data_IF_056372342567
#
_entry.id   IF_056372342567
#
_cell.length_a   1.000
_cell.length_b   1.000
_cell.length_c   1.000
_cell.angle_alpha   90.00
_cell.angle_beta   90.00
_cell.angle_gamma   90.00
#
_symmetry.space_group_name_H-M   'P 1'
#
loop_
_entity.id
_entity.type
_entity.pdbx_description
1 polymer ?
#
# COMPACT_ATOMS: atom_id res chain seq x y z
N UNK A 1 21.67 37.18 -75.07
CA UNK A 1 23.07 37.29 -74.70
C UNK A 1 23.80 38.12 -73.74
N UNK A 2 24.19 38.10 -72.81
CA UNK A 2 24.76 38.99 -72.18
C UNK A 2 25.47 38.21 -70.65
N UNK A 3 26.66 38.21 -70.33
CA UNK A 3 27.01 37.75 -68.97
C UNK A 3 27.90 38.72 -68.35
N UNK A 4 27.31 38.87 -67.26
CA UNK A 4 28.28 39.58 -66.18
C UNK A 4 28.33 38.13 -64.80
N UNK A 5 29.35 38.37 -64.07
CA UNK A 5 30.08 37.65 -62.88
C UNK A 5 29.30 37.95 -61.70
N UNK A 6 29.15 36.89 -60.46
CA UNK A 6 28.66 37.41 -59.34
C UNK A 6 29.97 37.36 -58.60
N UNK A 7 29.53 37.83 -57.64
CA UNK A 7 31.38 38.50 -56.40
C UNK A 7 31.33 37.40 -55.27
N UNK A 8 32.43 37.78 -55.33
CA UNK A 8 33.15 36.82 -53.96
C UNK A 8 32.92 37.05 -52.06
N UNK A 9 32.47 36.49 -51.23
CA UNK A 9 32.49 36.99 -50.12
C UNK A 9 33.31 36.76 -49.18
N UNK A 10 33.72 37.63 -48.89
CA UNK A 10 34.92 38.11 -47.77
C UNK A 10 35.96 37.01 -46.55
N UNK A 11 36.95 36.66 -46.44
CA UNK A 11 37.58 35.73 -45.64
C UNK A 11 37.25 36.14 -43.80
N UNK A 12 36.62 35.44 -43.23
CA UNK A 12 36.27 34.91 -41.98
C UNK A 12 38.03 35.16 -41.04
N UNK A 13 37.92 36.17 -39.86
CA UNK A 13 39.28 36.66 -39.42
C UNK A 13 39.75 35.40 -38.42
N UNK A 14 40.61 34.96 -37.96
CA UNK A 14 41.15 33.58 -37.37
C UNK A 14 40.81 33.61 -35.66
N UNK A 15 39.94 32.61 -34.99
CA UNK A 15 39.45 32.73 -33.95
C UNK A 15 40.57 32.60 -32.76
N UNK A 16 40.46 33.92 -31.81
CA UNK A 16 41.51 33.99 -30.80
C UNK A 16 41.45 32.63 -29.47
N UNK A 17 42.76 32.82 -29.21
CA UNK A 17 42.81 32.00 -28.54
C UNK A 17 42.67 32.72 -27.06
N UNK A 18 41.25 31.72 -26.29
CA UNK A 18 41.24 31.85 -25.51
C UNK A 18 41.64 31.30 -24.33
N UNK A 19 42.23 31.84 -23.56
CA UNK A 19 42.95 32.24 -22.55
C UNK A 19 42.60 31.36 -21.46
N UNK A 20 42.54 30.24 -20.98
CA UNK A 20 41.91 29.54 -19.86
C UNK A 20 43.03 29.66 -18.57
N UNK A 21 42.76 31.15 -18.30
CA UNK A 21 43.16 32.04 -16.59
C UNK A 21 42.39 30.63 -15.78
N UNK A 22 43.17 30.15 -15.05
CA UNK A 22 42.68 29.54 -14.31
C UNK A 22 42.08 30.03 -13.26
N UNK A 23 40.78 30.19 -13.00
CA UNK A 23 39.92 31.08 -12.12
C UNK A 23 40.56 30.84 -10.65
N UNK A 24 41.73 31.50 -9.93
CA UNK A 24 41.87 30.98 -8.29
C UNK A 24 40.70 30.88 -7.77
N UNK A 25 40.06 29.91 -7.05
CA UNK A 25 39.15 30.61 -6.17
C UNK A 25 40.04 31.24 -4.76
N UNK A 26 39.68 32.18 -4.69
CA UNK A 26 40.67 32.99 -3.28
C UNK A 26 40.13 32.13 -2.27
N UNK A 27 41.16 31.52 -1.33
CA UNK A 27 40.90 31.07 -0.07
C UNK A 27 39.90 31.73 0.75
N UNK A 28 39.82 32.93 0.32
CA UNK A 28 38.27 33.85 1.37
C UNK A 28 37.10 33.32 1.00
N UNK A 29 36.99 32.79 -0.69
CA UNK A 29 35.82 32.74 -1.06
C UNK A 29 35.55 30.92 -0.69
N UNK A 30 36.34 29.99 -0.92
CA UNK A 30 36.62 28.51 -0.45
C UNK A 30 35.95 28.85 1.43
N UNK A 31 36.53 29.57 2.23
CA UNK A 31 36.47 29.62 3.71
C UNK A 31 34.72 30.45 3.60
N UNK A 32 34.42 31.73 3.11
CA UNK A 32 33.12 32.13 3.16
C UNK A 32 31.91 31.14 2.98
N UNK A 33 32.24 29.91 1.43
CA UNK A 33 31.84 29.00 1.06
C UNK A 33 31.49 27.94 1.72
N UNK A 34 32.26 27.47 2.80
CA UNK A 34 32.67 26.38 3.98
C UNK A 34 31.98 26.92 5.11
N UNK A 35 32.21 28.31 5.80
CA UNK A 35 31.19 28.70 6.55
C UNK A 35 29.42 28.20 6.43
N UNK A 36 29.74 28.86 5.07
CA UNK A 36 28.26 29.46 4.99
C UNK A 36 27.19 27.71 4.89
N UNK A 37 28.02 26.50 4.36
CA UNK A 37 27.91 25.44 4.33
C UNK A 37 27.89 24.71 5.82
N UNK A 38 28.75 24.90 6.95
CA UNK A 38 28.53 24.25 7.75
C UNK A 38 27.65 25.64 8.91
N UNK A 39 27.31 26.45 8.86
CA UNK A 39 26.04 27.32 9.37
C UNK A 39 24.79 26.39 9.15
N UNK A 40 24.81 26.25 7.46
CA UNK A 40 23.29 25.61 7.44
C UNK A 40 23.60 24.39 7.51
N UNK A 41 24.30 23.22 7.64
CA UNK A 41 24.61 22.45 8.20
C UNK A 41 24.63 21.80 9.93
N UNK A 42 24.86 23.27 10.24
CA UNK A 42 24.33 23.26 12.36
C UNK A 42 23.20 23.71 12.26
N UNK A 43 22.22 24.59 11.34
CA UNK A 43 21.13 24.98 11.30
C UNK A 43 20.15 23.35 10.92
N UNK A 44 20.71 22.51 9.71
CA UNK A 44 19.69 21.44 9.66
C UNK A 44 19.81 20.46 10.64
N UNK A 45 21.00 20.51 11.30
CA UNK A 45 21.35 19.52 12.70
C UNK A 45 20.19 19.75 13.73
N UNK A 46 20.84 21.38 14.33
CA UNK A 46 19.81 21.35 14.94
C UNK A 46 18.40 21.53 15.26
N UNK A 47 17.34 21.95 13.62
CA UNK A 47 15.89 21.38 13.48
C UNK A 47 16.32 19.92 13.05
N UNK A 48 17.00 18.78 12.87
CA UNK A 48 16.73 17.19 12.49
C UNK A 48 16.97 16.83 14.42
N UNK A 49 17.82 17.61 15.13
CA UNK A 49 18.34 16.75 16.79
C UNK A 49 17.27 17.28 17.41
N UNK A 50 16.62 18.56 16.94
CA UNK A 50 15.36 18.88 18.51
C UNK A 50 14.08 18.16 18.93
N UNK A 51 14.03 17.97 19.70
CA UNK A 51 12.88 16.72 20.10
C UNK A 51 11.63 17.69 19.45
N UNK A 52 10.93 16.36 19.31
CA UNK A 52 9.27 16.53 19.05
C UNK A 52 8.84 16.30 20.02
N UNK A 53 8.40 17.69 20.27
CA UNK A 53 7.28 18.30 21.22
C UNK A 53 5.87 17.33 21.46
N UNK A 54 5.47 16.73 22.31
CA UNK A 54 4.55 15.68 22.32
C UNK A 54 3.23 16.53 23.39
N UNK A 55 2.77 17.68 22.87
CA UNK A 55 1.80 17.75 23.50
C UNK A 55 0.65 16.38 23.99
N UNK A 56 0.07 16.80 25.20
CA UNK A 56 -0.19 15.46 25.88
C UNK A 56 -1.85 16.14 24.97
N UNK A 57 -2.89 14.87 25.00
CA UNK A 57 -3.66 14.80 24.43
C UNK A 57 -4.35 15.53 25.95
N UNK A 58 -6.06 16.11 25.45
CA UNK A 58 -7.24 16.50 26.27
C UNK A 58 -7.25 14.76 27.56
N UNK A 59 -7.88 15.17 28.57
CA UNK A 59 -8.18 14.14 29.07
C UNK A 59 -9.24 12.95 28.45
N UNK A 60 -9.38 11.63 29.00
CA UNK A 60 -9.97 10.46 28.21
C UNK A 60 -11.44 10.96 28.16
N UNK A 61 -11.83 11.48 29.57
CA UNK A 61 -13.18 11.66 29.70
C UNK A 61 -14.02 12.93 29.22
N UNK A 62 -12.95 13.71 28.77
CA UNK A 62 -13.06 15.02 27.56
C UNK A 62 -13.99 14.59 26.63
N UNK A 63 -13.25 13.36 25.79
CA UNK A 63 -13.71 13.23 24.28
C UNK A 63 -15.07 12.69 23.65
N UNK A 64 -16.00 12.34 24.93
CA UNK A 64 -17.06 11.41 24.63
C UNK A 64 -17.06 10.23 24.10
N UNK A 65 -16.59 9.39 24.05
CA UNK A 65 -16.15 8.39 23.63
C UNK A 65 -16.83 6.94 24.39
N UNK A 66 -16.73 5.64 23.92
CA UNK A 66 -17.63 4.55 23.84
C UNK A 66 -16.94 3.20 23.42
N UNK A 67 -17.03 2.20 24.25
CA UNK A 67 -16.71 0.60 24.47
C UNK A 67 -17.26 0.07 22.98
N UNK A 68 -18.43 0.36 22.60
CA UNK A 68 -19.40 0.03 21.37
C UNK A 68 -18.66 0.73 19.97
N UNK A 69 -18.38 1.86 20.00
CA UNK A 69 -17.62 2.55 18.94
C UNK A 69 -16.48 1.84 19.22
N UNK A 70 -15.26 1.92 20.36
CA UNK A 70 -13.85 1.45 20.28
C UNK A 70 -14.37 0.08 18.89
N UNK A 71 -15.21 -1.03 19.55
CA UNK A 71 -15.34 -2.02 18.59
C UNK A 71 -15.65 -2.38 17.61
N UNK A 72 -16.28 -1.28 17.05
CA UNK A 72 -16.42 -1.08 15.92
C UNK A 72 -15.77 -0.66 15.06
N UNK A 73 -14.69 0.46 15.59
CA UNK A 73 -13.07 0.73 14.97
C UNK A 73 -12.06 -0.13 14.96
N UNK A 74 -11.98 -1.08 16.14
CA UNK A 74 -11.21 -2.00 16.08
C UNK A 74 -11.26 -3.28 14.97
N UNK A 75 -12.56 -3.58 14.55
CA UNK A 75 -12.89 -4.36 13.80
C UNK A 75 -12.48 -3.53 12.47
N UNK A 76 -12.89 -2.62 12.12
CA UNK A 76 -13.02 -1.74 10.97
C UNK A 76 -11.48 -1.79 10.59
N UNK A 77 -10.85 -1.00 11.77
CA UNK A 77 -9.28 -0.69 11.48
C UNK A 77 -8.43 -2.30 11.15
N UNK A 78 -9.41 -3.61 11.52
CA UNK A 78 -8.53 -5.11 11.41
C UNK A 78 -7.45 -5.30 12.30
N UNK A 79 -8.00 -4.68 13.33
CA UNK A 79 -6.72 -4.58 14.74
C UNK A 79 -6.39 -6.15 14.75
N UNK A 80 -6.89 -6.94 15.02
CA UNK A 80 -7.06 -8.48 15.08
C UNK A 80 -6.53 -9.41 14.26
N UNK A 81 -6.56 -9.00 13.22
CA UNK A 81 -5.78 -10.08 11.78
C UNK A 81 -4.67 -9.36 11.94
N UNK A 82 -3.79 -8.16 12.65
CA UNK A 82 -2.16 -8.48 13.16
C UNK A 82 -1.80 -8.64 14.43
N UNK A 83 -2.77 -8.58 15.77
CA UNK A 83 -2.65 -8.73 16.46
C UNK A 83 -3.02 -10.20 17.38
N UNK A 84 -3.51 -11.09 15.92
CA UNK A 84 -3.71 -12.44 16.49
C UNK A 84 -2.84 -13.67 15.76
N UNK A 85 -1.83 -14.16 16.39
CA UNK A 85 -1.10 -15.28 15.58
C UNK A 85 -2.08 -16.23 15.72
N UNK A 86 -2.34 -17.16 14.39
CA UNK A 86 -2.67 -18.24 14.04
C UNK A 86 -2.78 -19.53 15.26
N UNK A 87 -3.70 -20.06 15.78
CA UNK A 87 -3.96 -20.62 16.77
C UNK A 87 -3.47 -20.09 18.43
N UNK A 88 -3.38 -18.68 17.97
CA UNK A 88 -2.88 -17.92 19.20
C UNK A 88 -4.14 -17.04 20.17
N UNK A 89 -4.23 -16.61 21.32
CA UNK A 89 -5.43 -15.68 21.88
C UNK A 89 -5.74 -14.32 20.93
N UNK A 90 -6.82 -13.82 20.94
CA UNK A 90 -7.11 -13.19 20.71
C UNK A 90 -6.43 -11.88 20.74
N UNK A 91 -5.77 -10.91 20.06
CA UNK A 91 -5.01 -9.50 20.30
C UNK A 91 -4.05 -9.98 21.27
N UNK A 92 -3.34 -10.70 21.16
CA UNK A 92 -2.21 -11.38 22.41
C UNK A 92 -0.74 -10.94 20.98
N UNK A 93 -0.73 -10.48 20.16
CA UNK A 93 0.55 -10.80 18.56
C UNK A 93 0.61 -11.53 18.84
N UNK A 94 1.84 -11.44 18.19
CA UNK A 94 3.04 -12.68 17.74
C UNK A 94 2.85 -13.23 15.91
N UNK A 95 2.12 -12.40 15.16
CA UNK A 95 2.18 -12.63 13.94
C UNK A 95 3.45 -11.75 13.56
N UNK A 96 3.88 -12.60 12.66
CA UNK A 96 5.68 -12.59 11.95
C UNK A 96 5.09 -11.43 10.68
N UNK A 97 5.63 -10.42 10.29
CA UNK A 97 5.68 -9.79 8.92
C UNK A 97 7.00 -9.92 8.76
N UNK A 98 7.21 -10.11 6.88
CA UNK A 98 8.40 -9.91 6.68
C UNK A 98 8.57 -9.23 5.78
N UNK A 99 9.73 -8.06 5.88
CA UNK A 99 9.80 -6.96 5.03
C UNK A 99 10.92 -6.41 4.96
N UNK A 100 11.10 -6.04 3.62
CA UNK A 100 12.68 -5.51 2.69
C UNK A 100 13.53 -5.30 3.81
N UNK A 101 13.56 -4.87 5.51
CA UNK A 101 14.20 -4.49 6.26
C UNK A 101 14.41 -5.48 7.39
N UNK A 102 13.85 -6.67 7.29
CA UNK A 102 13.83 -7.80 8.25
C UNK A 102 12.62 -7.66 8.83
N UNK A 103 12.33 -8.81 9.94
CA UNK A 103 11.01 -9.27 10.49
C UNK A 103 10.45 -8.58 11.51
N UNK A 104 9.29 -8.35 11.37
CA UNK A 104 8.56 -7.76 12.62
C UNK A 104 7.37 -8.75 13.05
N UNK A 105 7.69 -8.52 14.79
CA UNK A 105 6.45 -9.24 15.55
C UNK A 105 5.53 -8.04 15.81
N UNK A 106 4.10 -8.95 15.82
CA UNK A 106 2.91 -7.79 16.54
C UNK A 106 3.46 -7.85 17.65
N UNK A 107 2.65 -7.09 18.68
CA UNK A 107 2.57 -6.75 20.10
C UNK A 107 1.22 -7.33 20.44
N UNK A 108 1.23 -7.43 22.14
CA UNK A 108 0.23 -8.11 22.60
C UNK A 108 -0.16 -6.50 22.94
N UNK A 109 -2.06 -6.41 22.45
CA UNK A 109 -2.56 -5.37 22.95
C UNK A 109 -3.77 -5.72 23.78
N UNK A 110 -3.82 -6.68 24.54
CA UNK A 110 -4.99 -6.89 25.29
C UNK A 110 -4.11 -5.82 26.71
N UNK A 111 -5.43 -5.58 27.74
CA UNK A 111 -5.18 -4.68 29.13
C UNK A 111 -4.39 -5.42 29.67
N UNK A 112 -3.64 -6.40 29.67
CA UNK A 112 -2.71 -7.34 30.46
C UNK A 112 -1.62 -5.94 30.49
N UNK A 113 -1.32 -6.52 32.29
CA UNK A 113 -0.46 -5.19 32.51
C UNK A 113 1.06 -5.13 32.71
N UNK A 114 1.50 -6.29 32.33
CA UNK A 114 2.66 -6.62 32.32
C UNK A 114 3.55 -6.79 30.71
N UNK A 115 2.60 -7.79 29.70
CA UNK A 115 3.24 -7.68 28.77
C UNK A 115 2.35 -6.91 27.31
N UNK A 116 1.21 -6.58 27.95
CA UNK A 116 -0.23 -5.98 27.22
C UNK A 116 0.27 -4.41 27.21
N UNK A 117 -0.91 -3.65 27.40
CA UNK A 117 -1.41 -2.55 27.00
C UNK A 117 -1.66 -1.89 28.35
N UNK A 118 -2.17 -3.10 29.54
CA UNK A 118 -2.86 -2.69 30.62
C UNK A 118 -2.21 -1.22 32.17
N UNK A 119 -1.28 -1.31 31.49
CA UNK A 119 -0.05 -0.25 32.33
C UNK A 119 -0.32 1.12 31.29
N UNK A 120 -0.68 1.18 30.59
CA UNK A 120 -0.68 2.23 29.68
C UNK A 120 -1.84 3.52 30.15
N UNK A 121 -1.51 4.76 29.66
CA UNK A 121 -1.83 5.30 30.22
C UNK A 121 -2.92 6.18 28.63
N UNK A 122 -4.29 6.59 28.55
CA UNK A 122 -4.75 7.44 27.18
C UNK A 122 -3.36 8.48 26.58
N UNK A 123 -2.72 9.02 27.28
CA UNK A 123 -1.77 9.68 26.49
C UNK A 123 -0.94 9.12 25.87
N UNK A 124 -0.71 7.67 26.66
CA UNK A 124 0.60 6.92 25.77
C UNK A 124 -0.25 6.55 24.76
N UNK A 125 -1.53 5.53 25.11
CA UNK A 125 -2.01 5.03 23.72
C UNK A 125 -2.18 6.00 22.79
N UNK A 126 -2.47 7.12 22.77
CA UNK A 126 -2.49 8.19 21.35
C UNK A 126 -1.71 8.49 21.04
N UNK A 127 -0.38 9.15 21.91
CA UNK A 127 0.98 9.06 21.39
C UNK A 127 1.45 7.86 20.08
N UNK A 128 1.08 6.95 20.93
CA UNK A 128 1.61 5.71 19.87
C UNK A 128 0.69 5.65 18.59
N UNK A 129 -0.60 5.57 18.87
CA UNK A 129 -1.60 5.78 17.59
C UNK A 129 -1.19 6.71 16.56
N UNK A 130 -0.99 8.11 16.89
CA UNK A 130 -0.73 8.97 15.89
C UNK A 130 0.61 9.68 15.71
N UNK A 131 1.80 8.70 16.81
CA UNK A 131 3.08 9.76 16.70
C UNK A 131 4.26 8.15 16.55
N UNK A 132 3.35 7.11 16.64
CA UNK A 132 4.04 5.59 17.04
C UNK A 132 5.43 5.82 17.89
N UNK A 133 4.92 6.16 19.31
CA UNK A 133 5.57 6.10 20.17
C UNK A 133 5.38 5.59 21.35
N UNK A 134 6.30 5.09 22.12
CA UNK A 134 6.03 3.59 23.18
C UNK A 134 6.11 4.59 24.32
N UNK A 135 5.68 4.00 25.35
CA UNK A 135 5.92 4.93 26.90
C UNK A 135 7.16 5.41 27.48
N UNK A 136 8.21 4.01 26.54
CA UNK A 136 9.34 4.27 26.77
C UNK A 136 10.14 5.05 26.20
N UNK A 137 9.41 6.04 25.30
CA UNK A 137 10.01 7.10 24.15
C UNK A 137 10.44 6.35 23.10
N UNK A 138 10.21 4.93 22.96
CA UNK A 138 11.21 4.31 21.56
C UNK A 138 9.92 4.54 20.32
N UNK A 139 10.81 4.76 19.40
CA UNK A 139 9.82 4.39 17.94
C UNK A 139 9.31 3.71 17.59
N UNK A 140 8.00 3.12 17.47
CA UNK A 140 7.02 1.71 16.64
C UNK A 140 7.77 2.61 14.90
N UNK A 141 7.99 1.02 14.59
CA UNK A 141 8.14 0.86 12.80
C UNK A 141 6.68 0.83 12.39
N UNK A 142 6.91 1.82 11.55
CA UNK A 142 5.70 2.26 10.15
C UNK A 142 4.96 1.31 9.67
N UNK A 143 4.84 -0.20 9.84
CA UNK A 143 4.29 -1.68 9.83
C UNK A 143 2.97 -1.12 10.52
N UNK A 144 3.29 -0.69 12.02
CA UNK A 144 2.48 0.03 12.33
C UNK A 144 1.71 1.09 11.97
N UNK A 145 0.45 1.18 11.57
CA UNK A 145 0.28 2.17 10.83
C UNK A 145 -0.57 3.47 11.08
N UNK A 146 0.60 3.91 12.66
CA UNK A 146 0.22 5.80 13.08
C UNK A 146 0.32 6.23 11.80
N UNK A 147 0.79 6.14 10.41
CA UNK A 147 0.72 7.52 9.31
C UNK A 147 -0.58 7.32 9.15
N UNK A 148 -1.48 6.47 9.49
CA UNK A 148 -2.93 6.50 8.86
C UNK A 148 -3.10 6.96 10.03
N UNK A 149 -3.19 6.17 11.58
CA UNK A 149 -4.18 6.79 12.79
C UNK A 149 -3.68 7.44 12.86
N UNK A 150 -2.48 8.57 12.65
CA UNK A 150 -2.82 10.13 12.85
C UNK A 150 -4.01 10.93 12.02
N UNK A 151 -4.39 10.24 11.64
CA UNK A 151 -5.96 11.09 10.82
C UNK A 151 -6.90 10.66 11.81
N UNK A 152 -7.14 9.78 12.82
CA UNK A 152 -8.22 9.72 13.31
C UNK A 152 -8.72 10.66 14.30
N UNK A 153 -9.90 10.69 14.80
CA UNK A 153 -10.59 11.91 15.76
C UNK A 153 -9.93 11.24 16.76
N UNK A 154 -9.68 11.81 17.95
CA UNK A 154 -9.44 11.81 19.34
C UNK A 154 -10.50 11.25 20.25
N UNK A 155 -11.95 11.44 19.55
CA UNK A 155 -13.11 10.79 20.20
C UNK A 155 -12.81 9.29 19.68
N UNK A 156 -12.97 8.67 18.32
CA UNK A 156 -12.56 7.65 17.99
C UNK A 156 -11.12 6.67 18.89
N UNK A 157 -10.04 7.71 18.90
CA UNK A 157 -9.12 6.76 19.77
C UNK A 157 -9.13 6.59 21.35
N UNK A 158 -10.27 7.63 21.91
CA UNK A 158 -10.73 7.21 23.37
C UNK A 158 -11.92 6.25 22.75
N UNK A 159 -12.62 5.94 21.99
CA UNK A 159 -13.17 4.74 21.44
C UNK A 159 -12.66 3.01 21.57
N UNK A 160 -11.43 3.59 20.91
CA UNK A 160 -10.86 2.76 20.66
C UNK A 160 -9.95 2.10 22.21
N UNK A 161 -9.14 2.95 22.75
CA UNK A 161 -9.00 2.52 24.39
C UNK A 161 -9.62 1.39 25.01
N UNK A 162 -11.26 2.79 25.48
CA UNK A 162 -12.04 2.26 26.29
C UNK A 162 -12.31 0.30 25.58
N UNK A 163 -11.99 0.06 24.34
CA UNK A 163 -12.71 -1.21 23.79
C UNK A 163 -11.67 -1.77 24.72
N UNK A 164 -10.40 -1.70 23.81
CA UNK A 164 -9.37 -2.42 24.24
C UNK A 164 -8.56 -2.68 25.71
N UNK A 165 -9.58 -1.82 26.74
CA UNK A 165 -9.25 -1.87 28.23
C UNK A 165 -10.51 -2.49 28.80
N UNK A 166 -11.31 -3.36 27.77
CA UNK A 166 -12.47 -4.25 28.49
C UNK A 166 -12.77 -5.27 27.58
N UNK A 167 -11.57 -6.10 27.05
CA UNK A 167 -11.39 -7.49 26.15
C UNK A 167 -10.42 -8.05 27.68
N UNK A 168 -10.96 -9.57 27.20
CA UNK A 168 -9.80 -10.15 28.60
C UNK A 168 -8.72 -10.23 28.34
N UNK A 169 -7.85 -10.12 29.39
CA UNK A 169 -6.66 -9.85 29.48
C UNK A 169 -5.46 -11.11 29.44
N UNK A 170 -4.57 -11.00 28.53
CA UNK A 170 -4.04 -12.12 27.82
C UNK A 170 -2.19 -11.93 28.35
N UNK A 171 -2.02 -12.81 29.39
CA UNK A 171 -0.27 -12.83 29.63
C UNK A 171 0.41 -13.61 28.67
N UNK A 172 0.32 -13.18 27.48
CA UNK A 172 1.44 -13.65 26.34
C UNK A 172 2.54 -12.57 26.25
N UNK A 173 3.63 -13.38 26.10
CA UNK A 173 5.28 -12.20 25.82
C UNK A 173 5.48 -12.41 24.56
N UNK A 174 5.86 -10.45 24.68
CA UNK A 174 6.01 -10.10 22.92
C UNK A 174 7.32 -10.94 22.66
N UNK A 175 7.25 -10.93 21.30
CA UNK A 175 8.58 -11.32 20.51
C UNK A 175 9.02 -10.54 20.40
N UNK A 176 10.70 -10.26 20.28
CA UNK A 176 11.36 -9.21 19.84
C UNK A 176 11.98 -8.85 18.34
N UNK A 177 12.04 -7.73 17.28
CA UNK A 177 11.95 -8.04 16.19
C UNK A 177 13.36 -8.45 15.41
N UNK A 178 13.48 -8.98 14.88
CA UNK A 178 14.68 -9.29 14.07
C UNK A 178 15.13 -8.05 12.78
N UNK A 179 15.82 -7.11 13.00
CA UNK A 179 16.17 -6.32 11.78
C UNK A 179 17.33 -6.35 11.24
N UNK A 180 17.57 -6.01 9.67
CA UNK A 180 18.84 -6.02 9.02
C UNK A 180 19.14 -4.35 9.35
N UNK A 181 20.83 -4.79 9.66
CA UNK A 181 21.63 -3.65 9.82
C UNK A 181 21.40 -2.90 8.41
N UNK A 182 21.07 -1.30 8.80
CA UNK A 182 20.77 -0.29 9.79
C UNK A 182 19.52 0.05 10.40
N UNK A 183 18.82 -0.88 10.65
CA UNK A 183 17.27 -0.93 10.57
C UNK A 183 16.39 -1.17 11.63
N UNK A 184 17.37 -1.93 12.68
CA UNK A 184 17.65 -2.70 14.08
C UNK A 184 17.48 -1.23 14.31
N UNK A 185 18.17 -0.21 14.30
CA UNK A 185 18.50 1.70 15.78
C UNK A 185 17.05 1.57 15.35
N UNK A 186 16.46 2.17 16.52
CA UNK A 186 15.15 3.17 16.53
C UNK A 186 15.31 4.05 16.46
N UNK A 187 16.36 5.06 16.79
CA UNK A 187 16.83 6.08 16.14
C UNK A 187 16.53 6.95 15.40
N UNK A 188 17.06 5.99 13.95
CA UNK A 188 16.80 6.36 12.68
C UNK A 188 15.46 6.76 11.98
N UNK A 189 14.37 5.74 13.07
CA UNK A 189 12.92 6.15 12.74
C UNK A 189 12.35 7.75 13.51
N UNK A 190 13.17 8.68 14.25
CA UNK A 190 13.24 9.95 14.28
C UNK A 190 13.07 10.52 12.97
N UNK A 191 14.41 10.76 12.63
CA UNK A 191 14.87 11.07 11.29
C UNK A 191 13.34 10.58 9.97
N UNK A 192 13.11 9.31 9.94
CA UNK A 192 12.40 8.83 9.15
C UNK A 192 10.71 9.71 9.51
N UNK A 193 10.66 9.81 10.06
CA UNK A 193 9.33 10.52 10.85
C UNK A 193 9.19 11.99 10.49
N UNK A 194 10.56 12.18 10.64
CA UNK A 194 10.22 14.02 10.21
C UNK A 194 9.84 14.64 8.77
N UNK A 195 10.93 13.60 8.34
CA UNK A 195 10.55 13.30 6.52
C UNK A 195 9.30 12.91 6.14
N UNK A 196 8.86 11.68 6.71
CA UNK A 196 7.60 11.07 6.33
C UNK A 196 6.30 10.98 6.78
N UNK A 197 6.39 11.57 8.17
CA UNK A 197 5.17 11.40 9.26
C UNK A 197 4.27 12.70 9.25
N UNK A 198 3.33 12.66 8.82
CA UNK A 198 2.34 13.82 9.00
C UNK A 198 1.43 12.93 10.30
N UNK A 199 1.30 14.37 11.41
CA UNK A 199 0.76 14.38 12.57
C UNK A 199 -0.78 14.61 12.54
N UNK A 200 -1.04 15.36 11.30
CA UNK A 200 -2.51 16.20 11.83
C UNK A 200 -3.67 15.23 11.50
N UNK A 201 -4.34 15.47 12.34
CA UNK A 201 -6.23 15.25 12.22
C UNK A 201 -6.26 14.82 11.02
N UNK A 202 -7.31 14.31 10.91
CA UNK A 202 -8.23 14.32 9.13
C UNK A 202 -9.17 15.75 9.31
N UNK A 203 -9.12 16.43 8.10
CA UNK A 203 -9.81 17.27 8.27
C UNK A 203 -11.07 17.10 6.78
N UNK A 204 -12.36 17.50 7.48
CA UNK A 204 -13.08 16.96 6.25
C UNK A 204 -13.14 18.06 5.09
N UNK A 205 -13.10 17.74 3.95
CA UNK A 205 -12.68 18.82 2.44
C UNK A 205 -14.21 19.36 2.46
N UNK A 206 -13.78 20.93 2.37
CA UNK A 206 -15.10 21.64 2.26
C UNK A 206 -15.55 21.22 0.65
N UNK A 207 -17.03 21.91 0.34
CA UNK A 207 -17.31 21.69 -1.22
C UNK A 207 -17.58 19.66 -1.26
N UNK A 208 -17.24 18.60 -0.58
CA UNK A 208 -17.50 17.49 -0.47
C UNK A 208 -18.71 16.81 0.61
N UNK A 209 -19.33 15.75 -0.10
CA UNK A 209 -20.43 15.83 0.73
C UNK A 209 -20.26 14.65 1.73
N UNK A 210 -20.91 14.93 2.82
CA UNK A 210 -20.73 14.08 4.04
C UNK A 210 -20.61 12.37 4.14
N UNK A 211 -20.68 11.72 3.27
CA UNK A 211 -20.37 10.36 2.77
C UNK A 211 -18.89 10.41 2.45
N UNK A 212 -18.48 11.21 1.40
CA UNK A 212 -17.75 11.42 1.18
C UNK A 212 -16.38 12.05 1.93
N UNK A 213 -16.79 12.78 2.55
CA UNK A 213 -15.96 13.49 4.02
C UNK A 213 -15.70 11.96 5.05
N UNK A 214 -16.92 10.82 5.35
CA UNK A 214 -16.50 9.93 6.06
C UNK A 214 -15.82 8.45 5.54
N UNK A 215 -16.36 8.37 3.98
CA UNK A 215 -15.17 7.34 2.74
C UNK A 215 -14.04 8.31 3.00
N UNK A 216 -13.45 8.80 2.99
CA UNK A 216 -12.13 9.42 3.01
C UNK A 216 -11.55 9.26 4.60
N UNK A 217 -12.13 9.45 6.11
CA UNK A 217 -11.96 9.28 7.40
C UNK A 217 -11.54 7.60 7.33
N UNK A 218 -12.28 7.07 6.70
CA UNK A 218 -12.49 5.16 6.78
C UNK A 218 -11.45 5.15 5.78
N UNK A 219 -10.82 5.47 4.74
CA UNK A 219 -10.18 5.18 3.96
C UNK A 219 -8.57 5.22 4.59
N UNK A 220 -8.49 6.48 4.23
CA UNK A 220 -6.92 7.24 5.12
C UNK A 220 -6.89 7.21 6.59
N UNK A 221 -7.42 6.81 7.10
CA UNK A 221 -7.00 7.29 9.06
C UNK A 221 -7.72 5.50 9.22
N UNK A 222 -8.80 4.77 9.58
CA UNK A 222 -9.51 3.94 10.09
C UNK A 222 -8.94 2.69 9.41
N UNK A 223 -9.12 2.55 8.33
CA UNK A 223 -9.43 1.15 7.67
C UNK A 223 -7.89 1.19 6.83
N UNK A 224 -6.65 2.14 6.73
CA UNK A 224 -5.65 2.57 6.29
C UNK A 224 -5.60 1.56 4.93
N UNK A 225 -6.75 1.67 3.86
CA UNK A 225 -6.38 1.06 2.77
C UNK A 225 -5.08 1.20 1.77
N UNK A 226 -4.39 3.13 2.25
CA UNK A 226 -2.95 2.97 1.49
C UNK A 226 -1.83 2.21 2.24
N UNK A 227 -2.19 1.79 3.31
CA UNK A 227 -1.12 0.65 4.00
C UNK A 227 -0.61 -0.50 2.68
N UNK A 228 -1.63 -1.11 1.56
CA UNK A 228 -1.17 -1.65 0.56
C UNK A 228 -1.51 -1.18 -0.65
N UNK A 229 -2.23 -0.43 -0.39
CA UNK A 229 -2.71 0.32 -2.25
C UNK A 229 -1.50 1.38 -2.38
N UNK A 230 -0.78 1.84 -1.47
CA UNK A 230 0.07 3.02 -2.15
C UNK A 230 1.68 2.55 -2.29
N UNK A 231 2.20 2.69 -3.45
CA UNK A 231 3.00 2.46 -3.71
C UNK A 231 4.46 2.95 -2.38
N UNK A 232 5.74 2.21 -2.00
CA UNK A 232 6.35 2.76 -1.29
C UNK A 232 7.99 3.44 -1.62
N UNK A 233 8.35 3.89 -1.59
CA UNK A 233 9.44 4.36 -1.86
C UNK A 233 10.90 3.76 -1.26
N UNK A 234 11.90 3.90 -1.71
CA UNK A 234 12.93 3.15 -1.43
C UNK A 234 13.20 2.75 0.22
N UNK A 235 12.85 3.87 0.96
CA UNK A 235 12.97 4.37 2.60
C UNK A 235 11.62 3.67 3.08
N UNK A 236 10.97 2.78 2.68
CA UNK A 236 9.42 2.36 3.08
C UNK A 236 8.46 3.42 3.80
N UNK A 237 8.55 4.62 2.93
CA UNK A 237 7.55 5.00 3.17
C UNK A 237 6.42 5.51 2.36
N UNK A 238 5.36 5.50 2.56
CA UNK A 238 4.46 5.69 1.37
C UNK A 238 4.49 6.56 0.76
N UNK A 239 4.52 6.98 -1.09
CA UNK A 239 4.43 7.87 -1.95
C UNK A 239 3.17 8.60 -2.24
N UNK A 240 2.88 9.75 -1.35
CA UNK A 240 1.56 10.17 -1.28
C UNK A 240 1.34 10.94 -2.69
N UNK A 241 2.36 11.16 -3.90
CA UNK A 241 1.67 11.54 -5.24
C UNK A 241 1.68 10.30 -5.62
N UNK A 242 1.39 9.01 -5.41
CA UNK A 242 0.72 8.35 -6.28
C UNK A 242 -0.24 7.00 -4.70
N UNK A 243 -1.05 7.94 -4.13
CA UNK A 243 -1.74 7.52 -2.90
C UNK A 243 -3.01 6.50 -3.91
N UNK A 244 -3.39 5.29 -2.98
CA UNK A 244 -4.08 4.31 -3.63
C UNK A 244 -3.81 4.15 -4.92
N UNK A 245 -2.82 4.43 -5.56
CA UNK A 245 -2.17 3.64 -7.27
C UNK A 245 -1.75 2.19 -7.38
N UNK A 246 -1.98 1.55 -5.95
CA UNK A 246 -1.37 0.40 -6.05
C UNK A 246 -0.18 0.20 -5.34
N UNK A 247 0.30 -1.19 -4.98
CA UNK A 247 1.54 -1.48 -4.18
C UNK A 247 1.97 -2.90 -4.23
N UNK A 248 3.37 -2.83 -3.57
CA UNK A 248 3.88 -4.20 -3.64
C UNK A 248 3.96 -4.76 -1.75
N UNK A 249 3.74 -5.64 -1.69
CA UNK A 249 4.36 -6.12 -0.45
C UNK A 249 4.46 -7.63 -0.23
N UNK A 250 4.88 -7.70 0.82
CA UNK A 250 5.45 -9.84 1.00
C UNK A 250 4.40 -10.16 1.81
N UNK A 251 3.55 -11.49 1.92
CA UNK A 251 3.12 -11.94 2.77
C UNK A 251 3.21 -13.58 3.06
N UNK A 252 2.68 -13.94 4.34
CA UNK A 252 2.45 -15.55 4.52
C UNK A 252 1.44 -15.86 4.05
N UNK A 253 1.21 -16.91 3.17
CA UNK A 253 0.02 -17.79 2.56
C UNK A 253 0.07 -18.64 3.69
N UNK A 254 -1.25 -19.72 3.07
CA UNK A 254 -1.70 -20.83 3.87
C UNK A 254 -0.48 -21.77 3.68
N UNK A 255 -0.17 -21.75 2.82
CA UNK A 255 0.90 -23.07 2.82
C UNK A 255 2.23 -22.85 3.38
N UNK A 256 2.28 -21.60 4.33
CA UNK A 256 3.76 -21.33 4.98
C UNK A 256 4.48 -20.04 4.23
N UNK A 257 4.25 -19.95 3.24
CA UNK A 257 5.52 -19.74 2.36
C UNK A 257 5.21 -18.14 2.51
N UNK A 258 6.35 -17.35 2.78
CA UNK A 258 6.07 -15.67 2.00
C UNK A 258 6.66 -15.29 0.54
N UNK A 259 5.25 -14.49 -0.21
CA UNK A 259 4.77 -14.31 -1.60
C UNK A 259 4.80 -13.12 -1.64
N UNK A 260 5.41 -12.79 -2.40
CA UNK A 260 4.72 -10.92 -3.17
C UNK A 260 3.97 -10.89 -3.73
N UNK A 261 2.96 -9.83 -3.11
CA UNK A 261 2.08 -9.13 -3.43
C UNK A 261 1.98 -8.00 -4.27
N UNK A 262 1.08 -7.87 -5.30
CA UNK A 262 0.88 -6.36 -5.59
C UNK A 262 -0.61 -6.10 -5.15
N UNK A 263 -0.76 -5.01 -4.26
CA UNK A 263 -2.16 -4.48 -4.27
C UNK A 263 -2.83 -3.91 -5.58
N UNK A 264 -3.77 -3.63 -6.12
CA UNK A 264 -4.23 -3.25 -7.04
C UNK A 264 -4.61 -1.64 -6.95
N UNK A 265 -4.87 -0.41 -8.05
CA UNK A 265 -5.19 0.78 -8.31
C UNK A 265 -6.34 0.94 -7.90
N UNK A 266 -6.79 1.34 -6.21
CA UNK A 266 -8.03 1.64 -5.99
C UNK A 266 -8.78 2.74 -6.81
N UNK A 267 -7.78 4.15 -7.62
CA UNK A 267 -8.32 4.89 -7.97
C UNK A 267 -9.34 4.85 -9.24
N UNK A 268 -10.27 5.65 -9.47
CA UNK A 268 -11.54 5.45 -10.70
C UNK A 268 -10.55 5.83 -12.45
N UNK A 269 -9.32 5.90 -12.35
CA UNK A 269 -8.65 5.46 -13.55
C UNK A 269 -8.08 4.41 -14.30
N UNK A 270 -8.24 3.85 -15.28
CA UNK A 270 -7.68 3.07 -16.68
C UNK A 270 -7.66 1.62 -16.34
N UNK A 271 -6.84 1.84 -15.16
CA UNK A 271 -5.78 0.74 -14.90
C UNK A 271 -6.40 0.40 -12.99
N UNK A 272 -7.53 1.04 -13.25
CA UNK A 272 -7.90 1.06 -11.63
C UNK A 272 -9.21 0.34 -11.37
N UNK A 273 -10.32 1.26 -10.41
CA UNK A 273 -11.72 0.99 -10.54
C UNK A 273 -12.79 1.96 -11.17
N UNK A 274 -12.23 2.55 -12.73
CA UNK A 274 -13.13 2.73 -13.60
C UNK A 274 -14.73 2.28 -13.58
N UNK A 275 -14.10 0.89 -14.19
CA UNK A 275 -15.62 0.10 -14.53
C UNK A 275 -16.02 -0.64 -13.51
N UNK A 276 -16.08 -0.18 -12.08
CA UNK A 276 -16.70 -0.68 -11.05
C UNK A 276 -17.90 0.28 -10.57
N UNK A 277 -18.81 0.10 -10.59
CA UNK A 277 -20.08 1.06 -9.59
C UNK A 277 -19.66 0.96 -8.62
N UNK A 278 -19.94 2.21 -7.74
CA UNK A 278 -20.32 2.50 -5.86
C UNK A 278 -21.07 0.79 -6.05
N UNK A 279 -22.14 0.34 -6.49
CA UNK A 279 -22.51 -1.39 -5.90
C UNK A 279 -21.82 -2.09 -6.17
N UNK A 280 -20.70 -2.21 -6.91
CA UNK A 280 -19.49 -3.05 -7.42
C UNK A 280 -18.75 -3.20 -6.42
N UNK A 281 -18.11 -1.81 -5.64
CA UNK A 281 -17.65 -1.76 -4.64
C UNK A 281 -17.95 -2.04 -3.24
N UNK A 282 -19.24 -1.61 -2.61
CA UNK A 282 -20.19 -1.68 -1.55
C UNK A 282 -20.38 -3.12 -1.51
N UNK A 283 -20.84 -4.02 -3.14
CA UNK A 283 -21.33 -5.77 -2.84
C UNK A 283 -19.44 -6.26 -2.56
N UNK A 284 -18.26 -6.07 -3.12
CA UNK A 284 -17.21 -6.17 -2.94
C UNK A 284 -16.73 -6.12 -1.72
N UNK A 285 -16.40 -5.06 -0.97
CA UNK A 285 -16.38 -4.60 0.36
C UNK A 285 -17.10 -5.85 1.67
N UNK A 286 -18.40 -5.51 1.33
CA UNK A 286 -19.33 -6.61 2.24
C UNK A 286 -19.69 -7.85 1.78
N UNK A 287 -19.01 -8.43 0.71
CA UNK A 287 -19.53 -10.22 0.46
C UNK A 287 -18.32 -10.49 -0.17
N UNK A 288 -17.22 -9.90 -0.49
CA UNK A 288 -16.00 -10.56 -0.94
C UNK A 288 -16.01 -10.73 -2.29
N UNK A 289 -16.74 -10.97 -3.04
CA UNK A 289 -17.19 -10.69 -4.49
C UNK A 289 -18.13 -9.74 -5.06
N UNK A 290 -18.08 -9.61 -5.99
CA UNK A 290 -19.08 -8.82 -7.13
C UNK A 290 -19.17 -9.29 -8.66
N UNK A 291 -19.74 -8.41 -9.43
CA UNK A 291 -19.85 -8.95 -11.11
C UNK A 291 -18.55 -9.20 -11.71
N UNK A 292 -17.05 -8.13 -11.05
CA UNK A 292 -16.08 -7.89 -11.46
C UNK A 292 -14.75 -9.09 -10.55
N UNK A 293 -15.19 -9.22 -9.49
CA UNK A 293 -14.36 -9.92 -8.82
C UNK A 293 -14.58 -10.91 -7.74
N UNK A 294 -13.47 -11.49 -7.06
CA UNK A 294 -13.87 -12.41 -5.47
C UNK A 294 -12.20 -12.12 -5.44
N UNK A 295 -12.85 -11.56 -4.19
CA UNK A 295 -11.11 -11.65 -2.56
C UNK A 295 -10.45 -12.22 -3.12
N UNK A 296 -9.23 -12.55 -2.92
CA UNK A 296 -8.38 -13.63 -2.99
C UNK A 296 -6.76 -12.74 -2.42
N UNK A 297 -6.14 -13.72 -1.87
CA UNK A 297 -4.98 -14.24 -1.46
C UNK A 297 -4.89 -12.95 -0.31
N UNK A 298 -3.82 -11.88 -0.28
CA UNK A 298 -3.85 -10.98 1.49
C UNK A 298 -5.02 -10.10 1.57
N UNK A 299 -6.12 -10.17 0.47
CA UNK A 299 -7.10 -9.32 0.76
C UNK A 299 -8.10 -9.78 1.36
N UNK A 300 -8.15 -11.61 1.62
CA UNK A 300 -8.85 -12.19 2.00
C UNK A 300 -9.04 -12.06 4.09
N UNK A 301 -7.84 -11.21 4.23
CA UNK A 301 -8.08 -11.13 5.68
C UNK A 301 -8.48 -9.91 5.83
N UNK A 302 -8.62 -9.10 4.83
CA UNK A 302 -8.94 -7.29 4.94
C UNK A 302 -10.51 -7.99 4.91
N UNK A 303 -11.08 -8.32 4.46
CA UNK A 303 -12.33 -9.06 3.99
C UNK A 303 -12.97 -9.70 4.92
N UNK A 304 -12.59 -10.69 6.32
CA UNK A 304 -12.32 -10.38 7.76
C UNK A 304 -13.45 -9.36 8.13
N UNK A 305 -12.80 -7.99 8.30
CA UNK A 305 -12.78 -6.79 8.66
C UNK A 305 -13.87 -6.19 7.83
N UNK A 306 -13.48 -5.93 6.64
CA UNK A 306 -14.91 -4.78 5.66
C UNK A 306 -16.24 -5.47 5.79
N UNK A 307 -16.29 -7.16 5.89
CA UNK A 307 -17.27 -8.00 5.56
C UNK A 307 -18.67 -7.10 7.05
N UNK A 308 -18.09 -6.48 7.89
CA UNK A 308 -18.87 -5.78 9.28
C UNK A 308 -18.79 -4.70 8.80
N UNK A 309 -18.45 -3.65 8.13
CA UNK A 309 -18.61 -2.78 7.84
C UNK A 309 -20.46 -1.97 8.12
N UNK A 310 -20.72 -1.01 8.53
CA UNK A 310 -22.00 -0.66 8.71
C UNK A 310 -22.11 -0.63 7.04
N UNK A 311 -23.67 -0.54 6.33
CA UNK A 311 -23.67 -0.40 5.07
C UNK A 311 -23.43 1.68 4.65
N UNK A 312 -23.57 2.05 5.75
CA UNK A 312 -23.87 2.94 5.11
C UNK A 312 -22.39 3.74 5.03
N UNK A 313 -20.99 2.54 5.89
CA UNK A 313 -19.62 2.91 6.11
C UNK A 313 -19.59 2.09 4.47
N UNK A 314 -19.43 1.22 4.20
CA UNK A 314 -19.68 0.75 3.01
C UNK A 314 -19.69 1.57 1.80
N UNK A 315 -20.84 2.11 2.11
CA UNK A 315 -21.49 3.32 0.91
C UNK A 315 -20.30 4.19 0.78
N UNK A 316 -20.55 5.30 2.12
CA UNK A 316 -19.26 5.89 2.37
C UNK A 316 -17.76 5.65 1.54
N UNK A 317 -17.31 4.76 1.69
CA UNK A 317 -15.95 4.02 1.17
C UNK A 317 -16.38 4.06 -0.64
N UNK A 318 -17.07 3.34 -1.07
CA UNK A 318 -17.43 3.44 -2.36
C UNK A 318 -17.48 4.83 -2.76
N UNK A 319 -18.32 5.54 -2.23
CA UNK A 319 -18.41 7.33 -2.68
C UNK A 319 -17.28 7.70 -2.71
N UNK A 320 -15.80 7.51 -2.01
CA UNK A 320 -14.94 8.08 -1.99
C UNK A 320 -14.23 7.54 -2.70
N UNK A 321 -13.87 6.35 -2.62
CA UNK A 321 -12.90 5.87 -4.03
C UNK A 321 -13.82 6.37 -5.78
N UNK A 322 -14.49 6.54 -5.44
CA UNK A 322 -15.31 6.89 -6.79
C UNK A 322 -15.13 8.07 -7.16
N UNK A 323 -15.19 9.07 -6.36
CA UNK A 323 -15.11 10.38 -6.30
C UNK A 323 -13.37 11.31 -6.25
N UNK A 324 -12.76 10.26 -5.92
CA UNK A 324 -10.83 10.69 -6.01
C UNK A 324 -10.48 11.08 -7.14
N UNK A 325 -9.67 11.65 -7.37
CA UNK A 325 -9.06 11.69 -8.68
C UNK A 325 -8.32 10.75 -9.25
N UNK A 326 -8.74 10.41 -10.69
CA UNK A 326 -8.51 8.84 -11.60
C UNK A 326 -6.69 9.07 -11.66
N UNK A 327 -5.90 7.85 -10.79
CA UNK A 327 -4.68 8.14 -11.41
C UNK A 327 -4.51 8.00 -13.01
N UNK A 328 -3.48 8.63 -13.55
CA UNK A 328 -3.74 9.22 -14.97
C UNK A 328 -3.34 7.56 -15.98
N UNK A 329 -3.36 7.41 -16.99
CA UNK A 329 -2.54 6.04 -17.87
C UNK A 329 -1.61 6.24 -17.71
N UNK A 330 -0.76 5.11 -17.63
CA UNK A 330 0.38 4.33 -17.03
C UNK A 330 1.24 4.08 -18.19
N UNK A 331 0.61 3.38 -19.30
CA UNK A 331 1.54 3.09 -20.37
C UNK A 331 0.73 3.21 -21.84
N UNK A 332 1.55 3.00 -22.97
CA UNK A 332 1.26 3.20 -24.28
C UNK A 332 2.13 2.01 -24.87
N UNK A 333 1.30 0.71 -25.05
CA UNK A 333 2.39 -0.70 -25.51
C UNK A 333 1.47 -0.76 -26.96
N UNK A 334 1.12 -0.28 -27.72
CA UNK A 334 0.92 -0.25 -29.20
C UNK A 334 1.93 -0.85 -29.64
N UNK A 335 3.52 -0.58 -29.58
CA UNK A 335 4.80 -1.10 -29.55
C UNK A 335 5.20 -2.64 -29.68
N UNK A 336 4.28 -3.50 -28.51
CA UNK A 336 5.19 -4.97 -27.79
C UNK A 336 4.32 -5.72 -28.49
N UNK A 337 3.59 -6.10 -29.46
CA UNK A 337 2.91 -7.34 -29.63
C UNK A 337 3.67 -8.89 -29.86
N UNK A 338 5.46 -8.69 -29.78
CA UNK A 338 6.02 -10.09 -30.27
C UNK A 338 5.56 -10.81 -28.88
N UNK A 339 5.19 -12.02 -29.25
CA UNK A 339 5.25 -13.12 -28.41
C UNK A 339 3.82 -13.84 -28.32
N UNK A 340 2.70 -12.85 -28.21
CA UNK A 340 1.14 -12.76 -28.31
C UNK A 340 0.80 -14.48 -28.42
N UNK A 341 1.49 -14.86 -29.67
CA UNK A 341 0.68 -16.45 -30.23
C UNK A 341 0.85 -17.45 -29.27
N UNK A 342 2.02 -17.62 -28.44
CA UNK A 342 2.10 -18.58 -27.45
C UNK A 342 0.89 -18.54 -25.99
N UNK A 343 1.35 -17.24 -25.54
CA UNK A 343 0.02 -17.28 -24.53
C UNK A 343 -1.57 -16.79 -24.87
N UNK A 344 -1.73 -17.02 -25.98
CA UNK A 344 -3.28 -17.01 -26.59
C UNK A 344 -3.08 -18.53 -26.54
N UNK A 345 -2.86 -19.30 -27.42
CA UNK A 345 -2.92 -20.79 -27.09
C UNK A 345 -2.73 -21.23 -25.63
N UNK A 346 -2.18 -20.86 -24.88
CA UNK A 346 -1.99 -21.44 -23.49
C UNK A 346 -3.44 -21.49 -22.79
N UNK A 347 -3.65 -20.14 -23.24
CA UNK A 347 -5.27 -19.46 -22.78
C UNK A 347 -6.52 -19.97 -23.26
N UNK A 348 -6.17 -20.18 -24.77
CA UNK A 348 -7.42 -20.98 -25.28
C UNK A 348 -7.48 -22.26 -24.82
N UNK A 349 -6.12 -23.08 -24.25
CA UNK A 349 -6.15 -24.11 -23.46
C UNK A 349 -6.78 -24.75 -22.48
N UNK A 350 -6.57 -23.21 -21.53
CA UNK A 350 -6.37 -24.01 -20.33
C UNK A 350 -7.56 -22.57 -19.49
N UNK A 351 -7.70 -21.20 -20.05
CA UNK A 351 -8.52 -20.19 -19.45
C UNK A 351 -9.70 -20.23 -20.38
N UNK A 352 -9.96 -20.37 -21.63
CA UNK A 352 -10.76 -19.59 -22.16
C UNK A 352 -12.16 -20.44 -21.93
N UNK A 353 -12.24 -21.86 -21.48
CA UNK A 353 -13.50 -22.10 -21.13
C UNK A 353 -13.93 -21.34 -19.93
N UNK A 354 -13.28 -20.59 -18.99
CA UNK A 354 -14.10 -20.15 -17.92
C UNK A 354 -14.23 -18.50 -18.24
N UNK A 355 -12.94 -17.86 -18.57
CA UNK A 355 -13.02 -16.70 -18.68
C UNK A 355 -13.23 -15.90 -20.05
N UNK A 356 -13.86 -16.91 -20.92
CA UNK A 356 -14.16 -16.78 -22.26
C UNK A 356 -13.39 -16.33 -23.51
N UNK A 357 -13.47 -16.46 -24.52
CA UNK A 357 -12.33 -16.44 -25.64
C UNK A 357 -12.42 -14.71 -25.63
N UNK A 358 -13.53 -13.94 -25.50
CA UNK A 358 -13.52 -12.16 -25.22
C UNK A 358 -12.85 -11.90 -23.96
N UNK A 359 -12.16 -12.89 -23.03
CA UNK A 359 -12.15 -12.68 -21.41
C UNK A 359 -13.20 -11.86 -20.57
N UNK A 360 -14.40 -11.45 -21.19
CA UNK A 360 -15.69 -11.18 -20.74
C UNK A 360 -15.99 -11.88 -19.52
N UNK A 361 -15.71 -13.37 -19.26
CA UNK A 361 -15.83 -14.24 -18.23
C UNK A 361 -17.25 -14.69 -18.08
N UNK A 362 -17.70 -15.38 -17.41
CA UNK A 362 -19.43 -15.44 -17.01
C UNK A 362 -19.56 -15.27 -15.64
N UNK A 363 -20.53 -15.05 -15.71
CA UNK A 363 -21.25 -15.23 -13.58
C UNK A 363 -20.91 -16.24 -12.94
N UNK A 364 -21.13 -17.42 -13.09
CA UNK A 364 -20.33 -18.71 -12.49
C UNK A 364 -19.34 -19.46 -12.56
N UNK A 365 -19.36 -18.79 -14.27
CA UNK A 365 -17.72 -20.05 -14.79
C UNK A 365 -16.35 -19.19 -14.11
N UNK A 366 -16.34 -17.84 -14.53
CA UNK A 366 -15.28 -17.31 -14.70
C UNK A 366 -14.68 -15.62 -14.18
N UNK A 367 -14.59 -14.92 -13.21
CA UNK A 367 -14.24 -13.74 -13.74
C UNK A 367 -13.66 -12.91 -14.69
N UNK A 368 -14.14 -11.76 -15.40
CA UNK A 368 -14.00 -10.96 -16.40
C UNK A 368 -12.26 -10.40 -16.22
N UNK A 369 -11.82 -10.60 -17.39
CA UNK A 369 -10.51 -10.51 -17.49
C UNK A 369 -10.16 -9.26 -18.30
N UNK A 370 -11.00 -8.42 -18.71
CA UNK A 370 -11.21 -6.93 -19.21
C UNK A 370 -10.99 -6.39 -18.66
N UNK A 371 -10.47 -5.36 -19.01
CA UNK A 371 -9.76 -3.78 -17.92
C UNK A 371 -9.39 -4.57 -16.50
N UNK A 372 -8.99 -6.00 -16.29
CA UNK A 372 -9.11 -6.69 -15.15
C UNK A 372 -7.79 -5.69 -13.98
N UNK A 373 -8.07 -5.19 -13.02
CA UNK A 373 -7.35 -4.22 -12.03
C UNK A 373 -5.87 -5.35 -11.34
N UNK A 374 -6.23 -6.69 -11.31
CA UNK A 374 -5.12 -7.27 -11.35
C UNK A 374 -4.14 -7.72 -11.97
N UNK A 375 -4.80 -8.04 -13.61
CA UNK A 375 -3.93 -8.41 -14.98
C UNK A 375 -3.30 -6.63 -15.14
N UNK A 376 -3.94 -5.95 -14.96
CA UNK A 376 -3.27 -3.91 -15.18
C UNK A 376 -2.84 -3.88 -13.95
N UNK A 377 -1.97 -4.59 -12.71
CA UNK A 377 -1.24 -3.76 -11.69
C UNK A 377 0.05 -4.14 -12.47
N UNK A 378 0.68 -2.59 -11.63
CA UNK A 378 2.18 -2.26 -12.06
C UNK A 378 3.02 -2.98 -12.33
N UNK A 379 2.86 -4.41 -10.90
CA UNK A 379 3.86 -5.67 -10.52
C UNK A 379 2.93 -6.97 -10.76
N UNK A 380 3.57 -7.94 -12.12
CA UNK A 380 2.43 -8.77 -11.82
C UNK A 380 1.98 -10.09 -11.13
N UNK A 381 3.33 -10.18 -9.81
CA UNK A 381 2.99 -11.14 -8.86
C UNK A 381 1.83 -11.83 -8.08
N UNK A 382 0.54 -11.07 -8.17
CA UNK A 382 -0.73 -11.18 -8.14
C UNK A 382 -1.40 -12.02 -9.06
N UNK A 383 -0.73 -11.34 -10.34
CA UNK A 383 -1.25 -11.98 -11.31
C UNK A 383 -0.85 -13.92 -11.57
N UNK A 384 0.60 -13.60 -11.41
CA UNK A 384 1.50 -14.99 -11.19
C UNK A 384 1.23 -15.79 -10.14
N UNK A 385 0.66 -15.27 -9.05
CA UNK A 385 0.08 -15.71 -8.08
C UNK A 385 -1.37 -16.83 -8.48
N UNK A 386 -1.97 -16.27 -8.63
CA UNK A 386 -3.38 -16.53 -8.97
C UNK A 386 -3.25 -17.65 -10.50
N UNK A 387 -2.12 -17.47 -10.82
CA UNK A 387 -2.22 -18.52 -12.28
C UNK A 387 -1.70 -19.76 -11.12
N UNK A 388 -0.75 -19.53 -10.61
CA UNK A 388 0.14 -20.77 -10.29
C UNK A 388 -0.44 -21.52 -9.04
N UNK A 389 -1.01 -20.45 -8.24
CA UNK A 389 -1.60 -21.17 -7.37
C UNK A 389 -2.94 -21.14 -6.75
N UNK A 390 -3.89 -20.44 -7.88
CA UNK A 390 -5.36 -20.07 -7.70
C UNK A 390 -5.48 -18.81 -6.83
N UNK A 391 -7.04 -18.51 -6.60
CA UNK A 391 -6.83 -17.51 -5.80
C UNK A 391 -6.80 -17.56 -4.44
N UNK A 392 -6.83 -18.55 -3.69
CA UNK A 392 -6.79 -18.51 -2.47
C UNK A 392 -7.91 -17.84 -1.50
N UNK A 393 -9.27 -18.22 -1.76
CA UNK A 393 -10.18 -17.55 -1.36
C UNK A 393 -10.77 -17.74 0.12
N UNK A 394 -11.10 -16.88 1.12
CA UNK A 394 -11.59 -17.02 2.40
C UNK A 394 -11.77 -18.16 2.94
N UNK A 395 -11.50 -18.66 3.95
CA UNK A 395 -12.10 -19.85 4.51
C UNK A 395 -13.63 -20.00 5.06
N UNK A 396 -14.66 -21.15 5.03
CA UNK A 396 -15.82 -21.32 4.53
C UNK A 396 -16.03 -20.59 6.45
N UNK A 397 -17.35 -20.23 6.24
CA UNK A 397 -18.70 -20.79 5.37
C UNK A 397 -18.26 -19.42 3.36
N UNK A 398 -17.66 -18.60 3.62
CA UNK A 398 -17.64 -18.34 2.38
C UNK A 398 -17.92 -19.23 0.76
N UNK A 399 -18.76 -18.68 0.32
CA UNK A 399 -18.56 -19.05 -1.06
C UNK A 399 -18.47 -17.91 -1.90
N UNK A 400 -17.85 -18.64 -3.17
CA UNK A 400 -17.66 -17.41 -4.64
C UNK A 400 -18.58 -17.40 -5.29
N UNK A 401 -19.80 -18.49 -5.16
CA UNK A 401 -20.79 -18.46 -6.08
C UNK A 401 -19.84 -18.91 -7.19
N UNK A 402 -18.85 -19.51 -7.45
CA UNK A 402 -18.41 -19.83 -9.11
C UNK A 402 -17.54 -20.81 -8.82
N UNK A 403 -17.28 -21.38 -9.97
CA UNK A 403 -16.75 -22.50 -10.07
C UNK A 403 -15.55 -22.35 -9.58
N UNK A 404 -14.47 -22.62 -8.91
CA UNK A 404 -13.34 -22.08 -8.76
C UNK A 404 -11.67 -22.62 -9.32
N UNK A 405 -11.36 -21.63 -9.96
CA UNK A 405 -9.97 -21.92 -10.49
C UNK A 405 -8.92 -22.56 -10.37
N UNK A 406 -8.52 -24.05 -11.18
CA UNK A 406 -7.23 -24.72 -10.24
C UNK A 406 -6.23 -24.13 -10.15
N UNK A 407 -4.90 -24.76 -10.10
CA UNK A 407 -3.37 -23.97 -9.64
C UNK A 407 -2.72 -24.43 -10.66
N UNK A 408 -2.34 -23.94 -11.85
CA UNK A 408 -1.53 -24.32 -13.31
C UNK A 408 -0.45 -24.10 -12.85
N UNK A 409 0.54 -23.98 -11.42
CA UNK A 409 2.15 -24.34 -11.65
C UNK A 409 2.79 -25.68 -11.53
N UNK A 410 1.61 -26.93 -11.21
CA UNK A 410 2.33 -27.41 -11.52
C UNK A 410 2.26 -28.31 -13.21
N UNK A 411 1.78 -27.89 -13.77
CA UNK A 411 1.11 -28.25 -15.34
C UNK A 411 1.64 -27.11 -16.17
N UNK A 412 2.19 -26.20 -16.31
CA UNK A 412 2.27 -25.01 -17.02
C UNK A 412 4.03 -24.54 -16.77
N UNK A 413 4.74 -24.73 -17.84
CA UNK A 413 6.14 -24.00 -17.50
C UNK A 413 6.69 -22.52 -17.00
N UNK A 414 7.48 -22.29 -17.02
CA UNK A 414 7.67 -20.69 -16.45
C UNK A 414 7.42 -19.42 -17.56
N UNK A 415 7.93 -20.33 -18.59
CA UNK A 415 7.81 -20.05 -19.95
C UNK A 415 6.70 -20.08 -20.41
N UNK A 416 5.39 -20.78 -20.67
CA UNK A 416 4.11 -20.43 -20.57
C UNK A 416 3.64 -20.04 -19.10
N UNK A 417 3.86 -19.58 -18.32
CA UNK A 417 2.83 -18.77 -17.10
C UNK A 417 3.36 -17.31 -17.67
N UNK A 418 4.83 -17.02 -18.15
CA UNK A 418 4.78 -15.80 -18.88
C UNK A 418 4.81 -15.13 -19.69
N UNK A 419 4.34 -16.01 -20.91
CA UNK A 419 3.95 -16.20 -22.52
C UNK A 419 2.18 -15.49 -22.28
N UNK A 420 1.90 -16.67 -21.12
CA UNK A 420 0.11 -16.41 -20.73
C UNK A 420 -0.15 -15.00 -19.83
N UNK A 421 0.43 -14.67 -19.04
CA UNK A 421 0.27 -13.76 -18.27
C UNK A 421 0.42 -12.18 -19.46
N UNK A 422 1.53 -12.10 -20.20
CA UNK A 422 2.00 -11.18 -21.01
C UNK A 422 0.91 -10.93 -21.62
N UNK A 423 0.36 -12.35 -22.98
CA UNK A 423 -0.77 -12.30 -23.29
C UNK A 423 -2.10 -11.25 -22.55
N UNK A 424 -2.23 -12.16 -21.08
CA UNK A 424 -3.63 -11.30 -20.45
C UNK A 424 -3.59 -9.80 -20.36
N UNK A 425 -2.41 -9.71 -20.10
CA UNK A 425 -2.03 -7.81 -20.21
C UNK A 425 -1.88 -6.92 -21.15
N UNK A 426 -1.37 -7.68 -22.31
CA UNK A 426 -2.24 -7.28 -24.03
C UNK A 426 -3.59 -7.28 -24.24
N UNK A 427 -4.17 -8.18 -23.90
CA UNK A 427 -5.39 -8.01 -24.62
C UNK A 427 -6.36 -7.90 -23.88
N UNK A 428 -7.72 -7.94 -24.49
CA UNK A 428 -8.77 -7.47 -23.24
C UNK A 428 -9.16 -5.90 -22.97
N UNK A 429 -8.46 -5.15 -23.43
CA UNK A 429 -8.27 -3.71 -23.26
C UNK A 429 -7.64 -3.37 -22.33
N UNK A 430 -6.76 -4.68 -21.75
CA UNK A 430 -5.16 -4.46 -20.78
C UNK A 430 -4.08 -4.02 -21.25
N UNK A 431 -3.55 -3.15 -20.48
CA UNK A 431 -2.23 -2.12 -21.00
C UNK A 431 -1.43 -2.61 -19.88
N UNK A 432 -0.32 -3.60 -19.79
CA UNK A 432 0.21 -3.20 -18.65
C UNK A 432 1.75 -4.06 -19.19
N UNK A 433 2.84 -4.01 -18.74
CA UNK A 433 4.06 -4.41 -18.82
C UNK A 433 4.43 -6.11 -19.14
N UNK A 434 5.06 -6.42 -20.16
CA UNK A 434 5.15 -8.01 -20.75
C UNK A 434 5.71 -8.67 -18.93
N UNK A 435 5.45 -10.06 -18.78
CA UNK A 435 6.01 -10.55 -17.71
C UNK A 435 7.13 -11.51 -18.40
N UNK A 436 8.35 -11.19 -16.92
CA UNK A 436 9.48 -12.32 -17.63
C UNK A 436 9.06 -13.48 -16.95
N UNK A 437 9.78 -14.26 -17.87
CA UNK A 437 10.07 -16.07 -17.04
C UNK A 437 11.17 -15.96 -15.30
N UNK A 438 12.04 -15.16 -15.40
CA UNK A 438 12.51 -14.52 -14.11
C UNK A 438 11.63 -14.09 -13.05
N UNK A 439 10.52 -13.33 -13.00
CA UNK A 439 8.88 -12.93 -12.83
C UNK A 439 8.60 -14.14 -12.00
N UNK A 440 7.99 -15.06 -12.95
CA UNK A 440 7.60 -16.43 -13.19
C UNK A 440 8.18 -17.12 -11.73
N UNK A 441 9.90 -17.22 -11.97
CA UNK A 441 10.60 -17.99 -11.16
C UNK A 441 10.64 -17.95 -9.80
N UNK A 442 10.78 -16.53 -9.59
CA UNK A 442 10.69 -16.07 -7.99
C UNK A 442 9.63 -16.12 -7.57
N UNK A 443 8.42 -16.66 -8.36
CA UNK A 443 7.13 -16.99 -7.25
C UNK A 443 6.69 -18.33 -6.96
N UNK A 444 7.58 -18.98 -7.48
CA UNK A 444 7.65 -20.55 -7.28
C UNK A 444 8.49 -21.00 -5.88
#
# INVERSE_FOLDING_TARGET
MSAAAPDMPAEVPPAGRRNWAAKRWSWRGCFWLGLVVLLLAGAVAAYVFRPIAIAAPAPLDTHGGSVAEGRYLAQVGNCAACHTAPGGAANAGGVKFATPFGTLYSTNITPDRTVGIGAWTYAQFHAAMKRGLRPDGSHLYPAFPYTSFAKMSDRDLASLYLYLRSIPPVAQANRGNVMDFPFGNRALLHFWKRLFHDDAAFQPETGRSPAWNRGAYLVEAVAHCGACHTPRNMLGAPDEGRALQGGTYTDLVKSGAYRKWAAVDLTPGPHGLRDWSADDLRQYLLTGKNRRAVVHGPMTEVFASTARLAPADATAIATYLRGIEPAPGRWNFAALRSGVNQGEVVYTVHCGTCHLPDGKGDRILGVPLVHNTIVQARDPSSLINVILYGPDLPDPPFSANRTTMKPFGKRLSDEDVAALATYLRSSFGNNAPQVSREQVRRQR
#
